data_IF_384495774385
#
_entry.id   IF_384495774385
#
_cell.length_a   1.000
_cell.length_b   1.000
_cell.length_c   1.000
_cell.angle_alpha   90.00
_cell.angle_beta   90.00
_cell.angle_gamma   90.00
#
_symmetry.space_group_name_H-M   'P 1'
#
loop_
_entity.id
_entity.type
_entity.pdbx_description
1 polymer ?
#
# COMPACT_ATOMS: atom_id res chain seq x y z
N UNK A 1 -14.16 -30.79 -4.07
CA UNK A 1 -13.16 -29.58 -3.13
C UNK A 1 -12.45 -28.63 -4.14
N UNK A 2 -13.12 -27.74 -4.00
CA UNK A 2 -12.94 -26.34 -4.95
C UNK A 2 -11.67 -25.60 -4.29
N UNK A 3 -10.33 -26.64 -5.02
CA UNK A 3 -9.23 -25.36 -5.50
C UNK A 3 -8.97 -24.55 -6.16
N UNK A 4 -9.09 -23.17 -5.49
CA UNK A 4 -8.78 -22.54 -6.46
C UNK A 4 -7.39 -22.40 -6.97
N UNK A 5 -6.80 -22.31 -7.88
CA UNK A 5 -5.90 -22.48 -8.50
C UNK A 5 -4.82 -20.78 -8.28
N UNK A 6 -5.83 -19.91 -7.79
CA UNK A 6 -4.98 -18.89 -7.64
C UNK A 6 -5.21 -18.37 -5.56
N UNK A 7 -3.91 -18.22 -5.32
CA UNK A 7 -3.86 -18.11 -3.82
C UNK A 7 -4.02 -16.40 -3.91
N UNK A 8 -5.13 -15.95 -2.93
CA UNK A 8 -5.50 -14.38 -2.59
C UNK A 8 -4.94 -13.75 -1.50
N UNK A 9 -4.49 -12.58 -1.89
CA UNK A 9 -3.34 -11.92 -0.66
C UNK A 9 -4.45 -11.17 -0.17
N UNK A 10 -3.66 -10.30 1.12
CA UNK A 10 -4.21 -9.26 1.88
C UNK A 10 -5.63 -9.68 2.05
N UNK A 11 -6.13 -10.93 2.75
CA UNK A 11 -7.54 -11.11 2.87
C UNK A 11 -8.32 -11.20 1.96
N UNK A 12 -7.68 -11.13 0.70
CA UNK A 12 -8.80 -11.49 -0.55
C UNK A 12 -9.40 -13.13 -0.05
N UNK A 13 -11.14 -13.33 -0.97
CA UNK A 13 -11.40 -14.98 -0.81
C UNK A 13 -11.79 -14.78 -2.51
N UNK A 14 -11.31 -15.76 -2.61
CA UNK A 14 -11.05 -17.04 -3.71
C UNK A 14 -12.66 -17.27 -4.50
N UNK A 15 -13.07 -16.87 -5.33
CA UNK A 15 -14.40 -17.54 -6.20
C UNK A 15 -14.16 -17.41 -7.64
N UNK A 16 -14.19 -18.49 -7.89
CA UNK A 16 -14.42 -19.13 -9.49
C UNK A 16 -12.74 -19.05 -10.26
N UNK A 17 -12.06 -19.40 -9.58
CA UNK A 17 -10.64 -18.86 -9.85
C UNK A 17 -10.15 -17.36 -10.27
N UNK A 18 -11.14 -16.56 -9.40
CA UNK A 18 -10.74 -14.77 -9.64
C UNK A 18 -10.60 -14.91 -8.34
N UNK A 19 -9.62 -13.62 -7.62
CA UNK A 19 -9.63 -13.45 -6.54
C UNK A 19 -10.45 -12.07 -5.75
N UNK A 20 -11.56 -11.94 -5.18
CA UNK A 20 -12.43 -10.84 -4.71
C UNK A 20 -11.40 -10.31 -3.89
N UNK A 21 -11.00 -9.06 -4.13
CA UNK A 21 -10.18 -8.33 -3.41
C UNK A 21 -10.79 -7.65 -1.97
N UNK A 22 -10.29 -6.94 -1.23
CA UNK A 22 -10.40 -6.09 -0.12
C UNK A 22 -10.53 -4.95 -0.23
N UNK A 23 -11.30 -4.21 -0.05
CA UNK A 23 -11.51 -2.70 -0.18
C UNK A 23 -10.27 -2.35 -0.02
N UNK A 24 -9.35 -1.42 -1.35
CA UNK A 24 -8.20 -0.78 -1.53
C UNK A 24 -6.72 -1.91 -1.40
N UNK A 25 -7.46 -2.84 -2.09
CA UNK A 25 -6.24 -3.90 -2.90
C UNK A 25 -7.12 -4.32 -4.54
N UNK A 26 -6.13 -4.31 -5.24
CA UNK A 26 -6.40 -4.95 -6.62
C UNK A 26 -5.16 -5.62 -7.21
N UNK A 27 -5.18 -6.31 -8.34
CA UNK A 27 -4.64 -7.56 -9.24
C UNK A 27 -4.87 -8.46 -8.66
N UNK A 28 -4.60 -9.47 -10.04
CA UNK A 28 -5.61 -10.96 -10.05
C UNK A 28 -5.24 -11.65 -8.40
N UNK A 29 -4.00 -11.47 -7.64
CA UNK A 29 -3.45 -11.59 -6.38
C UNK A 29 -4.12 -10.94 -5.34
N UNK A 30 -4.76 -10.04 -5.08
CA UNK A 30 -5.28 -9.03 -4.12
C UNK A 30 -3.96 -8.50 -3.68
N UNK A 31 -2.73 -8.27 -4.86
CA UNK A 31 -1.33 -8.57 -4.14
C UNK A 31 -1.17 -6.26 -4.17
N UNK A 32 -1.56 -5.80 -5.01
CA UNK A 32 -1.11 -4.31 -5.24
C UNK A 32 -2.27 -3.35 -4.30
N UNK A 33 -1.85 -2.55 -3.54
CA UNK A 33 -2.63 -1.79 -2.73
C UNK A 33 -2.62 -0.63 -3.14
N UNK A 34 -3.87 0.04 -2.97
CA UNK A 34 -5.01 1.01 -3.80
C UNK A 34 -4.60 2.14 -2.82
N UNK A 35 -3.80 3.17 -3.29
CA UNK A 35 -3.83 4.69 -2.55
C UNK A 35 -4.49 5.62 -3.17
N UNK A 36 -5.86 6.19 -2.88
CA UNK A 36 -7.35 6.86 -3.53
C UNK A 36 -6.80 8.20 -4.02
N UNK A 37 -6.00 8.67 -2.87
CA UNK A 37 -5.04 10.18 -3.78
C UNK A 37 -3.66 9.98 -3.79
N UNK A 38 -3.52 8.71 -4.15
CA UNK A 38 -2.09 8.55 -4.10
C UNK A 38 -1.28 9.03 -3.45
N UNK A 39 0.25 8.58 -3.49
CA UNK A 39 1.57 9.02 -2.87
C UNK A 39 2.31 10.29 -3.49
N UNK A 40 2.70 11.29 -3.10
CA UNK A 40 3.70 12.18 -3.46
C UNK A 40 5.25 12.17 -3.67
N UNK A 41 5.30 12.98 -3.65
CA UNK A 41 7.07 13.02 -3.83
C UNK A 41 7.71 11.76 -3.59
N UNK A 42 7.36 10.73 -4.73
CA UNK A 42 7.98 9.31 -4.91
C UNK A 42 8.07 8.66 -3.92
N UNK A 43 6.76 8.83 -2.87
CA UNK A 43 6.38 7.56 -1.84
C UNK A 43 5.44 6.58 -2.54
N UNK A 44 5.59 5.43 -2.09
CA UNK A 44 4.83 4.88 -2.42
C UNK A 44 3.55 3.57 -1.66
N UNK A 45 2.99 3.18 -2.60
CA UNK A 45 1.46 2.55 -1.89
C UNK A 45 2.13 1.44 -1.02
N UNK A 46 2.16 1.21 0.51
CA UNK A 46 2.33 -0.13 0.80
C UNK A 46 0.94 -0.89 1.30
N UNK A 47 0.00 0.02 1.42
CA UNK A 47 -1.70 -0.45 1.99
C UNK A 47 -2.27 0.30 1.36
N UNK A 48 -3.76 0.17 1.39
CA UNK A 48 -4.85 0.59 1.56
C UNK A 48 -4.50 2.46 2.19
N UNK A 49 -4.55 3.07 1.19
CA UNK A 49 -4.36 4.60 1.45
C UNK A 49 -3.55 5.00 2.77
N UNK A 50 -2.45 3.98 2.59
CA UNK A 50 -0.70 4.17 3.11
C UNK A 50 0.22 4.13 2.25
N UNK A 51 0.86 5.13 2.42
CA UNK A 51 2.50 5.35 1.63
C UNK A 51 3.27 5.24 2.93
N UNK A 52 4.27 4.67 2.16
CA UNK A 52 5.75 4.68 2.59
C UNK A 52 6.51 6.20 1.71
N UNK A 53 7.06 6.83 2.75
CA UNK A 53 7.79 7.76 2.50
C UNK A 53 9.39 8.28 1.91
N UNK A 54 9.94 8.51 1.38
CA UNK A 54 11.13 8.77 1.17
C UNK A 54 11.34 9.57 2.07
N UNK A 55 12.95 9.90 2.32
CA UNK A 55 13.26 10.21 3.39
C UNK A 55 13.22 11.51 3.38
N UNK A 56 13.03 12.15 4.16
CA UNK A 56 12.71 13.53 4.68
C UNK A 56 11.18 14.45 4.11
N UNK A 57 10.67 13.07 3.60
CA UNK A 57 8.77 13.35 3.40
C UNK A 57 8.15 12.64 4.36
N UNK A 58 6.92 13.21 4.95
CA UNK A 58 6.16 12.72 6.05
C UNK A 58 4.40 13.20 5.79
N UNK A 59 3.58 12.77 6.47
CA UNK A 59 2.26 12.94 6.33
C UNK A 59 1.64 11.59 5.38
N UNK A 60 0.17 11.46 5.44
CA UNK A 60 -0.30 10.25 5.30
C UNK A 60 -0.33 10.37 3.58
N UNK A 61 -0.29 10.69 2.98
CA UNK A 61 0.24 10.76 1.45
C UNK A 61 2.03 11.18 1.04
N UNK A 62 2.78 11.38 2.05
CA UNK A 62 4.10 12.06 1.81
C UNK A 62 4.02 13.68 1.31
N UNK A 63 3.24 14.43 0.87
CA UNK A 63 3.00 15.42 0.67
C UNK A 63 3.65 16.54 1.56
N UNK A 64 4.24 16.41 2.67
CA UNK A 64 4.83 17.23 3.84
C UNK A 64 6.53 17.12 3.13
N UNK A 65 6.88 17.72 2.66
CA UNK A 65 8.77 17.71 2.98
C UNK A 65 9.03 18.35 4.09
N UNK A 66 9.61 17.62 5.13
CA UNK A 66 10.71 17.48 6.23
C UNK A 66 11.62 18.72 5.67
N UNK A 67 11.83 19.58 5.20
CA UNK A 67 12.82 21.05 5.02
C UNK A 67 13.20 20.73 6.44
N UNK A 68 14.65 20.43 6.74
CA UNK A 68 15.07 20.98 7.55
C UNK A 68 14.74 21.15 9.12
N UNK A 69 14.68 19.99 9.52
CA UNK A 69 14.40 19.54 11.43
C UNK A 69 15.21 18.59 11.47
N UNK A 70 16.86 18.40 11.66
CA UNK A 70 17.51 18.26 12.79
C UNK A 70 17.93 16.60 12.45
N UNK A 71 19.01 16.26 11.86
CA UNK A 71 20.29 15.19 12.28
C UNK A 71 19.21 14.39 13.22
N UNK A 72 19.52 12.94 12.81
CA UNK A 72 19.44 12.31 14.02
C UNK A 72 19.45 12.61 15.82
N UNK A 73 18.97 12.79 16.19
CA UNK A 73 19.15 12.64 17.99
C UNK A 73 17.97 11.55 18.46
N UNK A 74 19.03 10.34 17.97
CA UNK A 74 18.82 8.93 18.50
C UNK A 74 19.37 9.98 20.19
N UNK A 75 18.42 9.87 21.03
CA UNK A 75 18.79 9.85 22.48
C UNK A 75 19.05 7.88 22.99
#
# INVERSE_FOLDING_TARGET
MQQCSIRCMNGGTCSDDQCQCQKGYIGTYCGQPVCENGCQNGGRCIGPNRCACVYGFTGPQCERGKTNTKKGNYN
#
